data_IF_189566501166
#
_entry.id   IF_189566501166
#
_cell.length_a   1.000
_cell.length_b   1.000
_cell.length_c   1.000
_cell.angle_alpha   90.00
_cell.angle_beta   90.00
_cell.angle_gamma   90.00
#
_symmetry.space_group_name_H-M   'P 1'
#
loop_
_entity.id
_entity.type
_entity.pdbx_description
1 polymer ?
#
# COMPACT_ATOMS: atom_id res chain seq x y z
N UNK A 1 -0.29 26.31 -49.69
CA UNK A 1 -0.29 27.10 -48.26
C UNK A 1 1.07 26.24 -47.88
N UNK A 2 2.33 27.42 -47.33
CA UNK A 2 3.33 26.89 -46.60
C UNK A 2 3.15 26.29 -45.39
N UNK A 3 4.26 25.25 -45.13
CA UNK A 3 3.85 24.13 -43.81
C UNK A 3 5.19 25.32 -42.64
N UNK A 4 4.46 25.54 -41.31
CA UNK A 4 5.65 26.03 -40.33
C UNK A 4 6.24 25.03 -39.75
N UNK A 5 7.43 24.65 -39.86
CA UNK A 5 8.11 23.68 -39.39
C UNK A 5 9.02 24.34 -38.11
N UNK A 6 8.29 24.10 -36.72
CA UNK A 6 8.91 24.61 -35.84
C UNK A 6 10.01 23.72 -35.10
N UNK A 7 11.76 24.11 -35.00
CA UNK A 7 12.73 22.89 -34.34
C UNK A 7 12.45 22.24 -33.59
N UNK A 8 12.56 21.44 -33.41
CA UNK A 8 12.69 20.28 -32.21
C UNK A 8 14.00 20.27 -31.66
N UNK A 9 13.74 20.96 -30.15
CA UNK A 9 14.77 20.76 -29.33
C UNK A 9 15.45 19.46 -29.04
N UNK A 10 16.61 19.20 -29.38
CA UNK A 10 17.28 18.32 -29.64
C UNK A 10 17.51 17.40 -28.30
N UNK A 11 17.71 15.96 -28.03
CA UNK A 11 18.36 15.37 -26.97
C UNK A 11 19.46 16.06 -26.03
N UNK A 12 19.02 16.55 -24.74
CA UNK A 12 19.68 16.68 -23.86
C UNK A 12 20.86 15.98 -23.61
N UNK A 13 22.52 16.11 -23.51
CA UNK A 13 23.54 15.64 -22.81
C UNK A 13 23.31 14.79 -22.00
N UNK A 14 23.28 13.32 -21.25
CA UNK A 14 23.37 13.11 -20.56
C UNK A 14 24.73 13.02 -19.25
N UNK A 15 24.48 12.81 -18.39
CA UNK A 15 25.87 12.94 -17.36
C UNK A 15 26.87 12.14 -17.70
N UNK A 16 28.29 11.78 -17.25
CA UNK A 16 29.29 10.95 -17.52
C UNK A 16 28.89 9.82 -17.01
N UNK A 17 29.68 9.01 -17.91
CA UNK A 17 29.90 7.36 -17.07
C UNK A 17 30.70 7.69 -16.14
N UNK A 18 30.90 7.56 -14.90
CA UNK A 18 32.53 7.62 -13.88
C UNK A 18 32.32 7.97 -12.85
N UNK A 19 32.37 6.65 -11.76
CA UNK A 19 32.31 6.91 -10.27
C UNK A 19 32.10 5.75 -9.96
N UNK A 20 33.01 4.45 -10.16
CA UNK A 20 33.03 3.87 -9.12
C UNK A 20 33.79 4.14 -7.92
N UNK A 21 32.83 4.18 -6.82
CA UNK A 21 32.69 4.51 -5.31
C UNK A 21 33.21 3.27 -4.56
N UNK A 22 34.55 2.80 -4.32
CA UNK A 22 34.42 1.87 -3.83
C UNK A 22 33.74 1.79 -2.47
N UNK A 23 33.27 0.69 -1.73
CA UNK A 23 32.56 1.12 -0.77
C UNK A 23 33.75 1.15 0.53
N UNK A 24 33.09 1.76 1.79
CA UNK A 24 33.72 1.47 2.98
C UNK A 24 33.76 -0.22 3.16
N UNK A 25 34.35 -0.58 4.48
CA UNK A 25 34.57 -1.74 4.62
C UNK A 25 33.11 -2.25 5.78
N UNK A 26 32.76 -3.22 5.76
CA UNK A 26 31.99 -4.16 6.81
C UNK A 26 32.45 -3.82 7.79
N UNK A 27 31.51 -3.40 9.23
CA UNK A 27 32.06 -3.44 10.78
C UNK A 27 31.69 -4.88 11.34
N UNK A 28 32.43 -4.98 11.93
CA UNK A 28 31.86 -6.29 12.96
C UNK A 28 31.53 -5.96 14.40
N UNK A 29 30.56 -6.25 14.60
CA UNK A 29 30.13 -6.16 16.39
C UNK A 29 29.68 -5.27 17.05
N UNK A 30 28.64 -5.43 17.48
CA UNK A 30 27.30 -4.56 17.90
C UNK A 30 26.57 -5.23 18.52
N UNK A 31 26.82 -5.51 19.53
CA UNK A 31 26.38 -6.75 20.60
C UNK A 31 24.89 -6.34 20.92
N UNK A 32 23.86 -7.65 20.18
CA UNK A 32 22.05 -7.38 20.48
C UNK A 32 21.80 -8.59 21.73
N UNK A 33 21.68 -7.83 22.84
CA UNK A 33 21.08 -8.88 24.07
C UNK A 33 20.28 -9.81 23.19
N UNK A 34 20.55 -10.99 23.21
CA UNK A 34 19.58 -12.23 23.24
C UNK A 34 18.53 -12.18 23.64
N UNK A 35 17.04 -12.56 23.32
CA UNK A 35 16.07 -12.81 24.73
C UNK A 35 16.25 -13.96 24.99
N UNK A 36 16.04 -13.97 26.52
CA UNK A 36 16.60 -14.85 27.79
C UNK A 36 15.10 -15.95 27.56
N UNK A 37 14.92 -17.21 27.21
CA UNK A 37 13.99 -17.93 27.12
C UNK A 37 13.36 -18.15 29.30
N UNK A 38 12.63 -17.30 29.59
CA UNK A 38 12.60 -17.61 30.76
C UNK A 38 11.35 -17.97 30.66
N UNK A 39 11.32 -18.74 31.70
CA UNK A 39 9.81 -19.93 32.09
C UNK A 39 8.74 -18.66 32.01
N UNK A 40 7.45 -19.15 30.89
CA UNK A 40 6.60 -18.48 30.10
C UNK A 40 5.34 -18.60 31.73
N UNK A 41 5.81 -17.73 33.03
CA UNK A 41 4.43 -17.85 33.58
C UNK A 41 3.01 -17.31 32.75
N UNK A 42 2.30 -18.45 32.26
CA UNK A 42 1.21 -18.28 31.83
C UNK A 42 -0.12 -17.53 32.27
N UNK A 43 0.38 -16.73 32.07
CA UNK A 43 -0.90 -15.37 32.03
C UNK A 43 -2.16 -15.68 31.51
N UNK A 44 -3.32 -16.18 32.29
CA UNK A 44 -4.41 -15.94 31.98
C UNK A 44 -4.55 -15.40 30.48
N UNK A 45 -5.09 -16.38 29.75
CA UNK A 45 -5.30 -15.54 28.09
C UNK A 45 -7.01 -14.54 28.52
N UNK A 46 -6.48 -13.24 28.40
CA UNK A 46 -7.63 -12.30 28.68
C UNK A 46 -8.58 -12.76 26.83
N UNK A 47 -10.16 -13.08 27.42
CA UNK A 47 -10.76 -13.59 26.42
C UNK A 47 -10.43 -12.15 25.04
N UNK A 48 -9.79 -13.10 24.09
CA UNK A 48 -10.28 -12.74 22.83
C UNK A 48 -11.68 -12.23 22.80
N UNK A 49 -12.41 -11.01 23.18
CA UNK A 49 -13.79 -10.91 22.36
C UNK A 49 -13.95 -11.59 20.70
N UNK A 50 -13.87 -12.58 20.66
CA UNK A 50 -14.45 -13.32 19.61
C UNK A 50 -16.14 -12.99 19.40
N UNK A 51 -16.75 -12.10 18.93
CA UNK A 51 -17.67 -11.86 18.28
C UNK A 51 -17.72 -13.38 17.59
N UNK A 52 -18.45 -14.26 18.02
CA UNK A 52 -19.23 -15.55 17.18
C UNK A 52 -19.71 -14.41 16.34
N UNK A 53 -19.24 -13.79 15.00
CA UNK A 53 -20.14 -13.73 13.86
C UNK A 53 -20.68 -15.32 13.26
N UNK A 54 -21.73 -15.63 12.67
CA UNK A 54 -21.92 -16.54 12.44
C UNK A 54 -21.13 -16.56 11.02
N UNK A 55 -20.36 -17.98 10.68
CA UNK A 55 -19.77 -18.28 9.89
C UNK A 55 -20.97 -17.97 8.55
N UNK A 56 -21.27 -17.13 8.27
CA UNK A 56 -22.34 -17.64 7.02
C UNK A 56 -21.41 -17.50 5.84
N UNK A 57 -20.20 -18.04 5.90
CA UNK A 57 -19.82 -18.59 4.34
C UNK A 57 -19.32 -17.39 3.23
N UNK A 58 -19.41 -15.90 3.80
CA UNK A 58 -19.22 -14.42 3.20
C UNK A 58 -17.84 -14.10 3.95
N UNK A 59 -16.95 -13.77 2.31
CA UNK A 59 -15.25 -13.26 2.88
C UNK A 59 -15.58 -12.04 3.45
N UNK A 60 -14.43 -11.90 4.14
CA UNK A 60 -14.92 -11.08 5.24
C UNK A 60 -14.59 -9.74 4.98
N UNK A 61 -14.23 -9.55 3.67
CA UNK A 61 -14.15 -8.58 2.88
C UNK A 61 -15.47 -7.76 1.95
N UNK A 62 -16.85 -8.93 2.27
CA UNK A 62 -18.11 -8.60 1.41
C UNK A 62 -18.94 -8.24 2.46
N UNK A 63 -19.14 -6.94 1.94
CA UNK A 63 -20.03 -5.94 2.46
C UNK A 63 -21.73 -5.75 2.21
N UNK A 64 -21.71 -6.94 1.00
CA UNK A 64 -23.10 -6.77 0.09
C UNK A 64 -23.65 -6.14 -0.09
N UNK A 65 -22.30 -4.53 -0.41
CA UNK A 65 -22.75 -3.85 -1.00
C UNK A 65 -21.79 -3.47 -2.52
N UNK A 66 -21.93 -3.90 -3.68
CA UNK A 66 -21.44 -4.25 -4.52
C UNK A 66 -19.99 -3.00 -4.90
N UNK A 67 -20.80 -1.55 -4.96
CA UNK A 67 -19.72 -0.48 -4.93
C UNK A 67 -18.77 -0.63 -4.14
N UNK A 68 -18.86 -0.69 -3.10
CA UNK A 68 -18.08 -0.77 -1.56
C UNK A 68 -17.02 -2.09 -1.90
N UNK A 69 -17.74 -2.66 -2.10
CA UNK A 69 -16.93 -4.30 -2.43
C UNK A 69 -15.91 -4.42 -3.24
N UNK A 70 -16.08 -3.63 -4.75
CA UNK A 70 -15.31 -3.19 -5.43
C UNK A 70 -14.35 -2.09 -5.39
N UNK A 71 -14.48 -1.35 -4.42
CA UNK A 71 -13.15 -0.02 -4.19
C UNK A 71 -13.02 -0.75 -2.90
N UNK A 72 -13.28 -1.38 -2.43
CA UNK A 72 -12.15 -2.18 -1.46
C UNK A 72 -11.02 -3.28 -1.93
N UNK A 73 -11.89 -4.34 -3.08
CA UNK A 73 -10.60 -4.62 -3.45
C UNK A 73 -10.14 -3.89 -4.60
N UNK A 74 -10.20 -3.04 -5.33
CA UNK A 74 -9.52 -2.04 -5.80
C UNK A 74 -8.34 -1.16 -5.04
N UNK A 75 -8.67 -0.84 -3.46
CA UNK A 75 -7.51 -0.83 -1.95
C UNK A 75 -6.77 -2.06 -2.16
N UNK A 76 -7.26 -3.07 -2.10
CA UNK A 76 -6.32 -4.26 -2.03
C UNK A 76 -5.29 -4.54 -2.92
N UNK A 77 -5.74 -3.82 -4.44
CA UNK A 77 -5.13 -4.19 -5.55
C UNK A 77 -3.68 -2.76 -5.23
N UNK A 78 -4.60 -1.75 -5.07
CA UNK A 78 -3.73 -0.41 -4.96
C UNK A 78 -2.86 -0.28 -3.97
N UNK A 79 -2.38 -1.31 -2.85
CA UNK A 79 -1.43 -1.50 -1.82
C UNK A 79 -0.19 -1.95 -1.99
N UNK A 80 -0.33 -2.43 -3.18
CA UNK A 80 1.23 -3.02 -3.97
C UNK A 80 1.49 -2.18 -5.22
N UNK A 81 0.82 -1.01 -5.38
CA UNK A 81 1.31 0.14 -6.14
C UNK A 81 2.42 0.67 -6.03
N UNK A 82 3.20 1.42 -6.39
CA UNK A 82 4.16 2.35 -6.14
C UNK A 82 3.51 3.45 -5.55
N UNK A 83 3.80 4.28 -4.55
CA UNK A 83 3.32 5.45 -3.13
C UNK A 83 2.43 6.56 -4.40
N UNK A 84 3.49 6.93 -5.44
CA UNK A 84 2.78 8.06 -6.48
C UNK A 84 1.73 7.39 -6.99
N UNK A 85 1.34 6.22 -7.37
CA UNK A 85 0.17 5.49 -7.88
C UNK A 85 -1.24 5.41 -6.54
N UNK A 86 -0.49 5.16 -5.46
CA UNK A 86 -1.87 4.90 -4.88
C UNK A 86 -2.83 5.82 -4.27
N UNK A 87 -2.44 7.16 -4.24
CA UNK A 87 -3.17 8.34 -4.25
C UNK A 87 -4.11 8.06 -5.40
N UNK A 88 -3.71 8.07 -6.42
CA UNK A 88 -5.16 8.47 -7.43
C UNK A 88 -5.86 7.33 -7.22
N UNK A 89 -5.48 5.93 -6.73
CA UNK A 89 -6.39 4.98 -6.10
C UNK A 89 -7.46 4.98 -5.14
N UNK A 90 -6.92 5.50 -3.71
CA UNK A 90 -7.05 5.87 -2.72
C UNK A 90 -7.89 7.31 -3.07
N UNK A 91 -8.09 7.94 -4.03
CA UNK A 91 -8.96 8.71 -3.90
C UNK A 91 -10.22 8.36 -4.99
N UNK A 92 -9.95 7.99 -5.88
CA UNK A 92 -10.85 6.75 -6.74
C UNK A 92 -12.08 6.09 -5.77
N UNK A 93 -11.40 5.65 -4.79
CA UNK A 93 -12.31 4.37 -4.15
C UNK A 93 -12.76 5.51 -2.91
N UNK A 94 -12.02 6.71 -2.63
CA UNK A 94 -13.00 7.36 -1.64
C UNK A 94 -14.34 8.35 -2.15
N UNK A 95 -14.30 9.01 -3.37
CA UNK A 95 -15.25 9.21 -4.23
C UNK A 95 -16.44 8.17 -4.31
N UNK A 96 -16.20 6.88 -4.59
CA UNK A 96 -17.25 5.79 -4.55
C UNK A 96 -17.68 5.52 -3.52
N UNK A 97 -17.08 5.59 -2.36
CA UNK A 97 -17.47 5.83 -1.17
C UNK A 97 -18.68 6.49 -0.86
N UNK A 98 -17.91 8.05 -1.23
CA UNK A 98 -18.97 9.17 -0.67
C UNK A 98 -20.22 9.43 -1.50
N UNK A 99 -20.13 8.86 -2.61
CA UNK A 99 -21.26 8.42 -3.87
C UNK A 99 -22.52 7.33 -2.86
N UNK A 100 -21.78 6.11 -2.96
CA UNK A 100 -22.43 5.46 -2.05
C UNK A 100 -23.11 5.98 -0.49
N UNK A 101 -22.83 6.47 -0.01
CA UNK A 101 -23.49 7.40 1.25
C UNK A 101 -24.18 7.81 0.82
N UNK A 102 -23.96 8.61 -0.39
CA UNK A 102 -24.93 9.82 -0.40
C UNK A 102 -26.14 9.11 -1.29
N UNK A 103 -25.80 8.14 -1.67
CA UNK A 103 -27.15 7.22 -2.69
C UNK A 103 -28.13 6.50 -1.21
N UNK A 104 -27.77 6.53 0.01
CA UNK A 104 -28.22 5.71 1.18
C UNK A 104 -28.54 7.11 1.97
N UNK A 105 -28.40 8.14 2.12
CA UNK A 105 -29.16 9.58 2.56
C UNK A 105 -30.42 10.08 2.19
N UNK A 106 -30.83 9.31 0.93
CA UNK A 106 -31.59 9.69 0.06
C UNK A 106 -33.00 9.00 0.52
#
# INVERSE_FOLDING_TARGET
MTFPHSPQPGPRPGPPPGGFRPGPPSQPGGYHPAPQPGPQNPAPAAPSQGWDEPDDGRDPEDTGHPAVDAALRSLANAARLAPGEQIAAYEAAHQVLQETLASIDR
#
